data_IF_379626706908
#
_entry.id   IF_379626706908
#
_cell.length_a   1.000
_cell.length_b   1.000
_cell.length_c   1.000
_cell.angle_alpha   90.00
_cell.angle_beta   90.00
_cell.angle_gamma   90.00
#
_symmetry.space_group_name_H-M   'P 1'
#
loop_
_entity.id
_entity.type
_entity.pdbx_description
1 polymer ?
#
# COMPACT_ATOMS: atom_id res chain seq x y z
N UNK A 1 -30.40 -16.34 37.95
CA UNK A 1 -29.34 -15.22 37.58
C UNK A 1 -29.10 -15.89 36.15
N UNK A 2 -29.49 -15.14 35.23
CA UNK A 2 -29.11 -15.81 33.87
C UNK A 2 -28.58 -14.14 33.00
N UNK A 3 -27.28 -14.40 32.70
CA UNK A 3 -26.24 -13.33 31.64
C UNK A 3 -26.97 -13.40 30.28
N UNK A 4 -26.97 -12.28 29.74
CA UNK A 4 -27.04 -12.04 28.32
C UNK A 4 -25.86 -11.50 27.78
N UNK A 5 -25.73 -12.40 26.82
CA UNK A 5 -24.29 -11.61 26.58
C UNK A 5 -24.95 -10.85 25.16
N UNK A 6 -24.59 -9.60 25.18
CA UNK A 6 -25.16 -8.54 24.02
C UNK A 6 -23.87 -8.94 22.75
N UNK A 7 -24.67 -9.38 21.61
CA UNK A 7 -23.63 -9.71 20.34
C UNK A 7 -23.77 -8.44 19.59
N UNK A 8 -22.63 -7.56 19.50
CA UNK A 8 -22.72 -6.77 18.55
C UNK A 8 -22.71 -7.04 17.02
N UNK A 9 -23.55 -6.64 16.39
CA UNK A 9 -23.56 -6.78 14.94
C UNK A 9 -22.95 -5.55 14.45
N UNK A 10 -22.27 -6.07 14.31
CA UNK A 10 -20.87 -5.34 12.73
C UNK A 10 -21.94 -5.01 11.94
N UNK A 11 -22.48 -4.00 11.07
CA UNK A 11 -23.20 -3.42 10.33
C UNK A 11 -21.95 -3.05 9.28
N UNK A 12 -21.69 -4.44 8.08
CA UNK A 12 -20.86 -4.24 7.45
C UNK A 12 -21.61 -3.18 5.87
N UNK A 13 -21.37 -1.73 5.88
CA UNK A 13 -21.67 -0.39 5.23
C UNK A 13 -21.18 -1.35 3.47
N UNK A 14 -21.96 -1.96 2.94
CA UNK A 14 -21.67 -2.12 1.50
C UNK A 14 -22.37 -1.06 0.81
N UNK A 15 -20.70 -0.42 0.24
CA UNK A 15 -21.11 0.73 -0.34
C UNK A 15 -21.46 0.31 -1.79
N UNK A 16 -22.72 0.75 -3.09
CA UNK A 16 -22.48 0.51 -4.01
C UNK A 16 -21.56 0.67 -5.25
N UNK A 17 -21.21 0.14 -5.44
CA UNK A 17 -19.56 0.17 -6.62
C UNK A 17 -19.93 0.72 -7.81
N UNK A 18 -19.86 1.97 -8.24
CA UNK A 18 -19.85 2.85 -9.28
C UNK A 18 -19.79 2.50 -10.41
N UNK A 19 -20.38 1.82 -10.97
CA UNK A 19 -20.40 1.41 -12.63
C UNK A 19 -19.78 2.23 -13.33
N UNK A 20 -18.81 2.35 -13.46
CA UNK A 20 -18.30 3.37 -14.51
C UNK A 20 -16.98 3.93 -14.29
N UNK A 21 -16.33 3.73 -13.21
CA UNK A 21 -15.05 3.83 -13.52
C UNK A 21 -14.20 2.93 -14.83
N UNK A 22 -13.38 3.66 -15.73
CA UNK A 22 -12.72 3.11 -16.97
C UNK A 22 -11.54 2.33 -15.93
N UNK A 23 -11.49 1.38 -15.97
CA UNK A 23 -10.45 0.52 -14.74
C UNK A 23 -9.11 0.41 -15.65
N UNK A 24 -8.18 0.78 -15.37
CA UNK A 24 -6.81 1.42 -16.47
C UNK A 24 -6.38 -0.68 -16.08
N UNK A 25 -5.77 -0.55 -17.07
CA UNK A 25 -4.79 -1.68 -17.08
C UNK A 25 -3.98 -1.97 -15.44
N UNK A 26 -4.21 -2.53 -15.16
CA UNK A 26 -3.31 -2.44 -14.01
C UNK A 26 -1.83 -3.02 -13.92
N UNK A 27 -0.91 -2.32 -13.15
CA UNK A 27 0.45 -2.67 -12.91
C UNK A 27 -0.09 -4.64 -12.85
N UNK A 28 0.79 -5.24 -13.47
CA UNK A 28 0.69 -6.72 -13.63
C UNK A 28 2.17 -7.02 -12.73
N UNK A 29 2.14 -7.49 -12.05
CA UNK A 29 3.61 -8.29 -10.95
C UNK A 29 4.60 -8.69 -12.51
N UNK A 30 5.06 -8.14 -13.49
CA UNK A 30 5.46 -9.42 -14.36
C UNK A 30 7.13 -9.51 -14.13
N UNK A 31 7.85 -10.46 -14.62
CA UNK A 31 9.53 -10.33 -13.87
C UNK A 31 10.25 -9.04 -13.72
N UNK A 32 9.72 -8.37 -14.78
CA UNK A 32 10.17 -6.82 -15.51
C UNK A 32 9.95 -6.13 -15.22
N UNK A 33 8.69 -5.87 -13.79
CA UNK A 33 8.48 -4.52 -13.42
C UNK A 33 9.57 -4.46 -12.40
N UNK A 34 10.20 -3.21 -12.41
CA UNK A 34 11.00 -2.65 -11.92
C UNK A 34 11.11 -2.41 -10.41
N UNK A 35 10.27 -3.42 -9.71
CA UNK A 35 10.14 -3.26 -7.96
C UNK A 35 11.54 -2.95 -7.21
N UNK A 36 11.83 -2.06 -6.35
CA UNK A 36 12.59 -1.38 -5.54
C UNK A 36 12.75 -1.64 -4.25
N UNK A 37 13.43 -2.68 -3.40
CA UNK A 37 13.16 -3.09 -2.18
C UNK A 37 13.75 -1.32 -1.45
N UNK A 38 13.43 -1.01 -0.74
CA UNK A 38 14.23 -0.10 0.58
C UNK A 38 13.93 -0.22 1.82
N UNK A 39 14.36 -0.74 3.33
CA UNK A 39 14.84 -0.60 4.34
C UNK A 39 14.96 0.86 5.34
N UNK A 40 14.53 1.35 6.13
CA UNK A 40 15.31 2.04 7.40
C UNK A 40 16.61 2.11 7.63
N UNK A 41 17.12 0.97 7.14
CA UNK A 41 18.78 0.88 7.48
C UNK A 41 19.53 1.62 6.71
N UNK A 42 18.47 2.82 5.67
CA UNK A 42 19.39 3.90 5.14
C UNK A 42 19.58 5.16 6.08
N UNK A 43 18.74 5.22 7.18
CA UNK A 43 18.79 5.69 8.18
C UNK A 43 19.54 5.63 9.95
N UNK A 44 20.31 4.32 9.20
CA UNK A 44 20.40 3.58 10.78
C UNK A 44 19.33 2.71 11.50
N UNK A 45 18.72 2.28 10.76
CA UNK A 45 17.57 1.55 11.63
C UNK A 45 17.92 -0.04 11.50
N UNK A 46 16.93 -1.18 12.12
CA UNK A 46 17.49 -2.29 11.62
C UNK A 46 16.60 -3.30 11.02
N UNK A 47 15.60 -2.98 10.51
CA UNK A 47 14.69 -3.74 9.57
C UNK A 47 15.43 -4.38 8.55
N UNK A 48 14.94 -5.57 8.68
CA UNK A 48 14.90 -6.36 7.21
C UNK A 48 14.32 -7.25 6.59
N UNK A 49 14.60 -7.49 5.65
CA UNK A 49 13.45 -8.35 4.99
C UNK A 49 13.97 -8.68 2.80
N UNK A 50 12.85 -8.37 2.28
CA UNK A 50 12.41 -8.48 0.82
C UNK A 50 12.01 -8.42 0.53
N UNK A 51 12.00 -7.86 -1.08
CA UNK A 51 10.76 -7.93 -1.90
C UNK A 51 10.96 -8.61 -3.39
N UNK A 52 9.98 -9.49 -3.49
CA UNK A 52 10.84 -10.40 -4.92
C UNK A 52 9.04 -10.76 -5.75
N UNK A 53 9.27 -10.79 -6.58
CA UNK A 53 8.45 -11.07 -7.18
C UNK A 53 8.04 -12.78 -7.28
N UNK A 54 7.39 -13.41 -7.20
CA UNK A 54 6.59 -14.84 -6.69
C UNK A 54 5.55 -15.24 -7.74
N UNK A 55 5.40 -16.42 -8.35
CA UNK A 55 4.61 -17.13 -8.62
C UNK A 55 4.09 -18.10 -7.99
N UNK A 56 2.45 -17.94 -8.04
CA UNK A 56 1.68 -19.31 -7.46
C UNK A 56 0.69 -19.34 -8.29
N UNK A 57 -0.16 -21.04 -8.46
CA UNK A 57 -1.47 -21.11 -8.52
C UNK A 57 -2.11 -19.93 -10.04
N UNK A 58 -0.75 -20.10 -10.90
CA UNK A 58 -1.30 -18.92 -11.86
C UNK A 58 -1.31 -17.47 -12.11
N UNK A 59 -0.78 -16.69 -10.14
CA UNK A 59 -1.09 -15.82 -9.90
C UNK A 59 0.37 -15.15 -10.03
N UNK A 60 0.75 -14.16 -9.97
CA UNK A 60 2.05 -13.83 -10.25
C UNK A 60 2.01 -12.29 -9.50
N UNK A 61 2.93 -12.33 -8.34
CA UNK A 61 2.28 -11.23 -7.20
C UNK A 61 4.00 -10.56 -6.97
N UNK A 62 4.26 -9.50 -5.75
CA UNK A 62 5.18 -9.38 -5.48
C UNK A 62 4.68 -9.20 -3.74
N UNK A 63 5.42 -9.99 -3.08
CA UNK A 63 5.91 -10.54 -1.83
C UNK A 63 6.43 -9.53 -1.47
N UNK A 64 6.54 -8.98 -0.48
CA UNK A 64 7.09 -8.03 0.96
C UNK A 64 7.35 -8.72 2.41
N UNK A 65 8.34 -9.32 2.76
CA UNK A 65 8.30 -9.86 3.66
C UNK A 65 9.58 -9.08 4.89
N UNK A 66 9.42 -9.91 5.79
CA UNK A 66 10.96 -9.10 6.57
C UNK A 66 9.97 -9.10 8.17
N UNK A 67 11.26 -8.31 9.08
CA UNK A 67 10.77 -8.19 10.06
C UNK A 67 11.18 -6.44 10.74
N UNK A 68 10.10 -5.58 10.99
CA UNK A 68 10.32 -4.34 11.20
C UNK A 68 10.33 -4.09 12.45
N UNK A 69 11.52 -3.35 12.60
CA UNK A 69 11.18 -2.21 14.01
C UNK A 69 11.80 -1.44 14.14
N UNK A 70 11.17 -0.51 14.97
CA UNK A 70 11.25 1.20 15.32
C UNK A 70 12.24 0.99 16.18
N UNK A 71 13.27 0.42 16.54
CA UNK A 71 14.36 0.96 16.92
C UNK A 71 15.17 1.49 16.30
N UNK A 72 16.12 2.11 16.63
CA UNK A 72 17.21 3.58 16.10
C UNK A 72 16.26 4.44 15.06
N UNK A 73 15.30 4.34 15.68
CA UNK A 73 14.04 5.84 14.83
C UNK A 73 14.33 5.20 13.73
N UNK A 74 13.77 4.10 13.05
CA UNK A 74 13.49 3.03 11.89
C UNK A 74 11.97 2.57 12.25
N UNK A 75 11.42 1.55 11.70
CA UNK A 75 10.38 1.48 11.59
C UNK A 75 9.78 1.22 10.25
N UNK A 76 10.39 0.58 9.08
CA UNK A 76 10.16 0.28 7.87
C UNK A 76 10.81 -0.29 7.13
N UNK A 77 9.64 -1.38 6.03
CA UNK A 77 10.46 -2.13 5.03
C UNK A 77 9.78 -1.74 3.70
N UNK A 78 10.27 -1.30 2.70
CA UNK A 78 9.04 -0.72 1.56
C UNK A 78 9.22 -1.70 0.11
N UNK A 79 8.57 -2.19 -0.70
CA UNK A 79 8.60 -2.02 -2.49
C UNK A 79 7.88 -0.80 -2.64
N UNK A 80 9.05 -0.18 -3.66
CA UNK A 80 8.11 0.84 -4.61
C UNK A 80 8.77 0.53 -6.27
N UNK A 81 8.13 1.00 -6.89
CA UNK A 81 7.69 1.01 -8.02
C UNK A 81 7.74 2.29 -8.57
N UNK A 82 8.21 2.84 -9.71
CA UNK A 82 8.30 4.47 -10.33
C UNK A 82 6.96 4.03 -11.27
N UNK A 83 6.06 5.35 -11.67
CA UNK A 83 5.19 5.21 -12.65
C UNK A 83 5.74 5.83 -13.89
N UNK A 84 5.22 5.19 -14.80
CA UNK A 84 6.01 5.44 -16.72
C UNK A 84 4.66 6.98 -16.73
N UNK A 85 3.70 6.78 -16.23
CA UNK A 85 2.73 7.53 -16.44
C UNK A 85 1.44 7.75 -15.25
N UNK A 86 1.10 9.33 -15.34
CA UNK A 86 0.35 9.27 -14.27
C UNK A 86 -0.89 8.77 -14.79
N UNK A 87 -2.11 8.60 -13.05
CA UNK A 87 -3.41 7.97 -12.97
C UNK A 87 -4.17 8.55 -14.53
N UNK A 88 -4.90 7.59 -14.58
CA UNK A 88 -5.98 8.65 -15.95
C UNK A 88 -6.88 9.53 -15.37
N UNK A 89 -7.53 10.67 -16.28
CA UNK A 89 -8.11 11.65 -15.91
C UNK A 89 -9.50 10.93 -15.46
N UNK A 90 -9.62 11.78 -14.41
CA UNK A 90 -10.85 11.07 -13.90
C UNK A 90 -10.67 10.17 -12.46
N UNK A 91 -9.83 9.63 -12.35
CA UNK A 91 -9.14 8.56 -11.49
C UNK A 91 -9.60 9.14 -10.41
N UNK A 92 -10.10 8.46 -9.15
CA UNK A 92 -10.58 8.80 -7.79
C UNK A 92 -9.62 8.13 -7.06
N UNK A 93 -8.81 7.06 -6.95
CA UNK A 93 -7.89 6.45 -5.93
C UNK A 93 -7.39 5.22 -6.50
N UNK A 94 -6.74 4.49 -5.57
CA UNK A 94 -5.78 3.57 -5.84
C UNK A 94 -6.55 2.49 -5.74
N UNK A 95 -5.96 1.18 -6.58
CA UNK A 95 -6.79 -0.33 -6.71
C UNK A 95 -5.66 -1.15 -6.28
N UNK A 96 -5.74 -2.20 -5.47
CA UNK A 96 -4.70 -3.16 -5.09
C UNK A 96 -5.36 -4.74 -5.04
N UNK A 97 -4.82 -5.37 -5.79
CA UNK A 97 -5.07 -6.46 -5.17
C UNK A 97 -4.32 -7.71 -4.63
N UNK A 98 -4.14 -7.57 -3.18
CA UNK A 98 -3.70 -8.39 -2.64
C UNK A 98 -4.14 -9.29 -1.37
N UNK A 99 -3.42 -9.75 -0.49
CA UNK A 99 -3.17 -10.70 0.67
C UNK A 99 -2.31 -10.71 1.60
N UNK A 100 -2.20 -11.12 2.72
CA UNK A 100 -1.22 -11.09 3.66
C UNK A 100 -1.81 -11.82 5.07
N UNK A 101 -0.66 -11.60 5.97
CA UNK A 101 -0.75 -11.82 7.34
C UNK A 101 -1.63 -11.75 7.98
N UNK A 102 -2.79 -11.17 7.76
CA UNK A 102 -3.95 -10.37 8.45
C UNK A 102 -3.58 -8.76 9.31
N UNK A 103 -2.27 -8.28 8.62
CA UNK A 103 -1.86 -7.29 9.57
C UNK A 103 -2.15 -6.35 8.91
N UNK A 104 -1.99 -4.74 8.79
CA UNK A 104 -1.97 -3.40 8.35
C UNK A 104 -0.52 -2.61 7.29
N UNK A 105 -0.87 -2.63 6.69
CA UNK A 105 -0.05 -1.92 5.77
C UNK A 105 -0.16 -0.51 5.26
N UNK A 106 0.78 0.02 4.27
CA UNK A 106 0.46 0.72 3.71
C UNK A 106 0.56 1.59 2.11
N UNK A 107 0.16 2.01 1.87
CA UNK A 107 0.39 2.51 0.48
C UNK A 107 0.85 3.83 0.51
N UNK A 108 2.21 4.03 0.25
CA UNK A 108 2.81 5.48 0.19
C UNK A 108 3.40 5.55 -1.29
N UNK A 109 2.38 7.41 -1.63
CA UNK A 109 2.94 8.03 -2.62
C UNK A 109 3.72 8.97 -2.83
N UNK A 110 4.44 9.18 -4.06
CA UNK A 110 5.30 10.46 -4.16
C UNK A 110 4.55 10.96 -5.29
N UNK A 111 5.47 12.34 -5.52
CA UNK A 111 4.39 13.26 -6.78
C UNK A 111 5.62 13.93 -6.71
N UNK A 112 5.26 14.85 -7.82
CA UNK A 112 6.85 15.50 -8.13
C UNK A 112 6.95 16.65 -6.91
N UNK A 113 5.81 17.03 -6.32
CA UNK A 113 6.38 17.66 -5.07
C UNK A 113 7.02 17.46 -3.71
N UNK A 114 6.65 15.84 -3.45
CA UNK A 114 8.06 15.46 -2.47
C UNK A 114 9.06 15.18 -3.18
N UNK A 115 9.75 16.84 -2.52
CA UNK A 115 11.30 16.84 -3.00
C UNK A 115 12.34 15.86 -2.12
N UNK A 116 11.84 16.21 -0.46
CA UNK A 116 12.69 15.50 0.46
C UNK A 116 12.06 14.32 0.47
N UNK A 117 13.55 13.20 0.42
CA UNK A 117 13.58 11.73 0.54
C UNK A 117 12.56 10.87 1.90
N UNK A 118 12.31 11.81 3.00
CA UNK A 118 10.83 11.37 3.85
C UNK A 118 10.07 11.80 3.86
N UNK A 119 9.17 12.56 2.64
CA UNK A 119 8.25 12.93 1.82
C UNK A 119 7.44 11.70 1.06
N UNK A 120 6.55 11.65 1.44
CA UNK A 120 5.34 10.98 0.92
C UNK A 120 3.67 11.48 1.45
N UNK A 121 2.76 10.69 0.37
CA UNK A 121 1.65 11.11 1.55
C UNK A 121 0.98 9.43 1.52
N UNK A 122 0.08 8.75 2.59
CA UNK A 122 0.32 7.56 3.08
C UNK A 122 -1.41 7.41 3.38
N UNK A 123 -1.63 6.24 3.12
CA UNK A 123 -2.93 5.74 3.15
C UNK A 123 -3.14 3.95 3.65
N UNK A 124 -3.55 3.57 5.35
CA UNK A 124 -3.42 2.22 5.01
C UNK A 124 -4.52 1.71 4.47
N UNK A 125 -3.85 0.04 5.01
CA UNK A 125 -5.38 -0.85 3.82
C UNK A 125 -4.70 -2.48 5.13
N UNK A 126 -5.81 -3.20 5.09
CA UNK A 126 -5.72 -4.17 5.80
C UNK A 126 -5.37 -5.73 5.17
N UNK A 127 -4.99 -6.61 5.31
CA UNK A 127 -4.66 -7.94 4.35
C UNK A 127 -5.43 -9.00 4.95
N UNK A 128 -6.14 -9.92 4.42
CA UNK A 128 -6.29 -11.31 4.52
C UNK A 128 -5.00 -12.24 4.08
N UNK A 129 -5.90 -13.53 4.48
CA UNK A 129 -5.15 -14.53 4.04
C UNK A 129 -5.47 -14.76 2.56
N UNK A 130 -6.98 -14.58 2.32
CA UNK A 130 -7.42 -14.66 1.11
C UNK A 130 -7.02 -13.39 0.08
N UNK A 131 -6.87 -13.63 -1.31
CA UNK A 131 -6.78 -12.33 -2.21
C UNK A 131 -8.14 -11.89 -1.94
N UNK A 132 -7.96 -10.15 -1.81
CA UNK A 132 -8.80 -9.00 -2.08
C UNK A 132 -8.70 -7.92 -2.35
N UNK A 133 -9.50 -7.28 -3.01
CA UNK A 133 -9.58 -5.98 -4.28
C UNK A 133 -9.62 -4.77 -2.76
N UNK A 134 -8.65 -4.57 -2.64
CA UNK A 134 -8.97 -3.11 -1.77
C UNK A 134 -8.74 -1.65 -2.56
N UNK A 135 -10.18 -0.91 -2.42
CA UNK A 135 -9.83 0.42 -3.26
C UNK A 135 -10.05 1.82 -2.28
N UNK A 136 -8.43 2.69 -2.34
CA UNK A 136 -8.66 3.39 -1.72
C UNK A 136 -8.66 5.05 -2.62
N UNK A 137 -9.28 5.74 -1.80
CA UNK A 137 -9.69 7.11 -2.50
C UNK A 137 -8.38 7.97 -2.12
N UNK A 138 -8.00 8.91 -3.22
CA UNK A 138 -6.89 9.89 -2.93
C UNK A 138 -7.51 10.42 -1.85
N UNK A 139 -8.46 11.05 -1.70
CA UNK A 139 -8.42 11.22 -0.09
C UNK A 139 -8.90 11.27 1.22
N UNK A 140 -8.33 10.00 1.19
CA UNK A 140 -7.48 8.97 2.40
C UNK A 140 -6.37 9.39 2.40
N UNK A 141 -5.50 9.46 1.57
CA UNK A 141 -4.34 9.81 1.56
C UNK A 141 -3.95 11.04 2.42
N UNK A 142 -2.42 10.77 3.64
CA UNK A 142 -2.01 11.91 4.38
C UNK A 142 -1.19 12.18 4.41
N UNK A 143 -0.61 13.61 3.87
CA UNK A 143 0.77 13.93 3.76
C UNK A 143 1.76 13.62 4.98
N UNK A 144 2.89 13.10 4.92
CA UNK A 144 3.71 13.13 5.74
C UNK A 144 5.49 14.19 5.46
N UNK A 145 5.45 14.88 6.50
CA UNK A 145 6.85 15.91 5.77
C UNK A 145 6.46 17.08 5.66
N UNK A 146 7.49 18.15 5.98
CA UNK A 146 6.79 19.36 5.92
C UNK A 146 7.06 20.32 5.12
N UNK A 147 5.93 20.73 4.78
CA UNK A 147 5.76 21.44 3.35
C UNK A 147 5.30 21.42 2.10
N UNK A 148 4.59 19.97 2.16
CA UNK A 148 3.63 19.13 1.71
C UNK A 148 2.16 19.96 1.20
N UNK A 149 1.47 19.71 0.44
CA UNK A 149 -0.16 20.15 0.58
C UNK A 149 -0.78 19.17 0.81
N UNK A 150 -2.20 19.24 1.86
CA UNK A 150 -2.82 18.49 2.59
C UNK A 150 -3.62 17.37 1.20
N UNK A 151 -3.98 18.71 0.01
CA UNK A 151 -4.61 17.58 -0.84
C UNK A 151 -3.10 16.73 -1.84
N UNK A 152 -3.27 15.32 -1.98
CA UNK A 152 -3.00 14.75 -3.10
C UNK A 152 -3.01 15.36 -4.32
N UNK A 153 -2.51 15.43 -5.14
CA UNK A 153 -2.08 15.84 -6.73
C UNK A 153 -2.30 14.36 -7.86
N UNK A 154 -3.48 13.76 -8.29
CA UNK A 154 -3.43 12.35 -8.82
C UNK A 154 -1.94 13.24 -10.34
N UNK A 155 -2.39 13.49 -11.08
CA UNK A 155 -1.78 13.77 -12.08
C UNK A 155 -0.36 14.20 -11.88
N UNK A 156 0.31 14.61 -10.72
CA UNK A 156 2.06 14.64 -10.50
C UNK A 156 2.04 13.25 -9.74
N UNK A 157 1.84 12.28 -9.59
CA UNK A 157 2.05 10.99 -9.20
C UNK A 157 3.49 10.62 -9.89
N UNK A 158 4.10 9.98 -8.99
CA UNK A 158 5.40 9.40 -9.47
C UNK A 158 5.63 8.03 -9.39
N UNK A 159 5.44 7.78 -8.28
CA UNK A 159 5.62 6.55 -7.77
C UNK A 159 4.43 6.02 -6.49
N UNK A 160 4.63 4.28 -6.23
CA UNK A 160 3.72 3.88 -5.69
C UNK A 160 4.70 2.67 -5.05
N UNK A 161 4.56 2.88 -3.21
CA UNK A 161 5.09 2.20 -2.50
C UNK A 161 4.11 1.31 -1.74
N UNK A 162 4.29 0.08 -1.70
CA UNK A 162 3.98 -0.89 -0.76
C UNK A 162 4.77 -0.81 0.74
N UNK A 163 4.32 -0.45 1.69
CA UNK A 163 4.97 -0.76 2.79
C UNK A 163 4.59 -0.90 4.53
N UNK A 164 5.69 -1.79 4.78
CA UNK A 164 5.03 -2.21 6.29
C UNK A 164 6.11 -0.99 7.05
N UNK A 165 5.35 -0.31 8.39
CA UNK A 165 5.50 0.90 8.72
C UNK A 165 5.27 1.08 9.98
N UNK A 166 6.04 1.47 10.53
CA UNK A 166 5.11 2.35 12.47
C UNK A 166 5.14 1.31 13.54
N UNK A 167 5.39 0.22 13.16
CA UNK A 167 5.47 -0.75 14.96
C UNK A 167 6.29 -2.10 14.34
N UNK A 168 6.61 -2.63 15.51
CA UNK A 168 7.56 -4.07 15.39
C UNK A 168 6.70 -4.90 15.03
N UNK A 169 6.54 -5.71 13.97
CA UNK A 169 5.81 -6.65 13.45
C UNK A 169 6.86 -7.68 12.05
N UNK A 170 6.47 -8.70 12.48
CA UNK A 170 6.72 -9.89 10.92
C UNK A 170 5.98 -9.00 9.90
N UNK A 171 6.61 -8.79 8.63
CA UNK A 171 6.06 -8.42 7.45
C UNK A 171 5.68 -9.83 6.84
N UNK A 172 4.68 -9.79 5.87
CA UNK A 172 4.09 -10.57 4.92
C UNK A 172 3.06 -10.14 4.31
N UNK A 173 3.35 -9.67 3.21
CA UNK A 173 2.17 -9.20 2.55
C UNK A 173 2.46 -9.02 1.17
N UNK A 174 1.24 -9.64 -0.17
CA UNK A 174 1.60 -10.30 -1.15
C UNK A 174 0.70 -9.21 -2.36
N UNK A 175 1.57 -8.74 -2.92
CA UNK A 175 -0.13 -8.07 -4.32
C UNK A 175 0.38 -8.02 -5.36
N UNK A 176 -0.47 -8.33 -6.14
CA UNK A 176 -0.44 -9.03 -7.64
C UNK A 176 -0.93 -7.96 -8.60
N UNK A 177 -1.58 -6.71 -8.34
CA UNK A 177 -2.34 -6.12 -8.74
C UNK A 177 -1.97 -4.52 -8.24
N UNK A 178 -1.59 -3.63 -9.21
CA UNK A 178 -1.80 -2.19 -8.64
C UNK A 178 -2.35 -1.29 -9.58
N UNK A 179 -3.21 -0.86 -9.76
CA UNK A 179 -3.77 0.40 -10.33
C UNK A 179 -4.57 1.58 -9.97
N UNK A 180 -5.69 2.02 -11.07
CA UNK A 180 -6.00 3.27 -10.75
C UNK A 180 -7.55 2.91 -11.02
N UNK A 181 -8.72 3.41 -10.19
CA UNK A 181 -9.89 3.32 -10.86
C UNK A 181 -10.88 4.91 -10.43
#
# INVERSE_FOLDING_TARGET
MKQSRAALLSLALLMPIPVGAQMTDPIRMTPDASWTYVSDQVMGGVSQGSAQIEAAEGTSFLRLTGQVSTANRGGFIQARITLDSPPPDGATGVLIRTRGNGEGYFIHLRTSGTLLPWQYYQAPFATTPDWAEVRIPFTAFKPSGALLRDSLRPASLRSIGIVAYGRDHTADVSVAEVGFY
#
